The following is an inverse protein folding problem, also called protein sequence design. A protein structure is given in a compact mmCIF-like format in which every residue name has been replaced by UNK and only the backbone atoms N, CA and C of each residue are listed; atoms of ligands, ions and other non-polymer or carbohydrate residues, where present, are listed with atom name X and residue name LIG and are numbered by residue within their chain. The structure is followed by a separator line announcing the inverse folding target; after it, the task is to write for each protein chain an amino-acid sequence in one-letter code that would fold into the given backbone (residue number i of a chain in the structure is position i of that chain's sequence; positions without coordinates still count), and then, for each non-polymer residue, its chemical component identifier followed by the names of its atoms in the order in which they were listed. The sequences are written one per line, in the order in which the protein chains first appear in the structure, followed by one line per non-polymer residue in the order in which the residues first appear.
data_IF_681294801322
#
_entry.id   IF_681294801322
#
_cell.length_a   1.000
_cell.length_b   1.000
_cell.length_c   1.000
_cell.angle_alpha   90.00
_cell.angle_beta   90.00
_cell.angle_gamma   90.00
#
_symmetry.space_group_name_H-M   'P 1'
#
loop_
_entity.id
_entity.type
_entity.pdbx_description
1 polymer ?
#
# COMPACT_ATOMS: atom_id res chain seq x y z
N UNK A 1 -2.69 12.69 -8.60
CA UNK A 1 -2.84 12.00 -9.29
C UNK A 1 -2.08 10.81 -9.85
N UNK A 2 -1.08 11.48 -10.44
CA UNK A 2 -0.69 10.44 -11.18
C UNK A 2 0.73 10.06 -10.35
N UNK A 3 1.42 10.73 -8.71
CA UNK A 3 2.44 10.23 -8.41
C UNK A 3 1.71 9.30 -7.42
N UNK A 4 0.78 9.67 -7.00
CA UNK A 4 -0.34 8.03 -5.89
C UNK A 4 -0.19 6.83 -6.95
N UNK A 5 -0.79 7.06 -8.29
CA UNK A 5 -0.37 5.76 -9.09
C UNK A 5 0.69 5.32 -9.36
N UNK A 6 1.69 5.67 -9.18
CA UNK A 6 3.42 5.61 -9.33
C UNK A 6 3.74 4.79 -8.32
N UNK A 7 2.97 5.14 -7.01
CA UNK A 7 2.99 4.66 -5.56
C UNK A 7 2.66 3.09 -5.47
N UNK A 8 1.26 3.20 -6.03
CA UNK A 8 0.26 2.25 -6.19
C UNK A 8 0.89 1.14 -7.24
N UNK A 9 1.83 1.59 -8.55
CA UNK A 9 2.30 0.71 -9.44
C UNK A 9 3.75 -0.33 -8.64
N UNK A 10 4.44 1.04 -8.04
CA UNK A 10 5.82 0.22 -7.24
C UNK A 10 5.40 -1.17 -6.52
N UNK A 11 3.94 -0.93 -5.87
CA UNK A 11 3.66 -2.31 -5.13
C UNK A 11 3.27 -3.38 -5.59
N UNK A 12 2.02 -2.59 -6.87
CA UNK A 12 1.15 -3.82 -7.65
C UNK A 12 2.21 -4.52 -8.76
N UNK A 13 2.75 -3.97 -9.07
CA UNK A 13 3.21 -4.07 -11.00
C UNK A 13 4.22 -5.24 -10.59
N UNK A 14 3.99 -6.29 -11.53
CA UNK A 14 4.66 -7.72 -11.17
C UNK A 14 6.27 -7.59 -12.25
N UNK A 15 6.47 -6.81 -13.02
CA UNK A 15 7.19 -6.62 -13.83
C UNK A 15 8.19 -5.27 -13.85
N UNK A 16 8.65 -4.59 -12.63
CA UNK A 16 8.92 -3.72 -12.19
C UNK A 16 10.26 -4.35 -11.16
N UNK A 17 11.53 -4.09 -11.68
CA UNK A 17 12.63 -4.13 -10.57
C UNK A 17 12.54 -3.40 -9.29
N UNK A 18 13.16 -3.66 -8.03
CA UNK A 18 13.66 -3.86 -6.80
C UNK A 18 13.52 -2.36 -6.96
N UNK A 19 15.04 -1.91 -7.50
CA UNK A 19 15.84 -0.64 -8.21
C UNK A 19 14.46 0.47 -8.43
N UNK A 20 13.60 0.36 -9.34
CA UNK A 20 12.82 1.15 -9.83
C UNK A 20 11.29 1.22 -8.96
N UNK A 21 11.45 0.41 -8.24
CA UNK A 21 10.06 0.44 -7.26
C UNK A 21 10.63 1.46 -6.41
N UNK A 22 12.44 1.12 -5.70
CA UNK A 22 12.46 2.47 -5.08
C UNK A 22 12.83 3.82 -5.23
N UNK A 23 13.06 3.91 -6.48
CA UNK A 23 13.58 5.23 -7.50
C UNK A 23 11.20 5.70 -7.12
N UNK A 24 11.09 5.47 -7.68
CA UNK A 24 9.32 5.48 -8.24
C UNK A 24 8.82 5.69 -6.66
N UNK A 25 9.27 5.42 -5.60
CA UNK A 25 8.33 5.68 -4.20
C UNK A 25 9.75 6.47 -3.47
N UNK A 26 10.09 6.97 -3.53
CA UNK A 26 11.51 8.07 -3.44
C UNK A 26 10.91 9.16 -4.18
N UNK A 27 10.92 9.14 -5.64
CA UNK A 27 10.43 10.31 -6.23
C UNK A 27 9.03 10.73 -5.64
N UNK A 28 8.30 9.85 -5.31
CA UNK A 28 6.37 10.29 -4.24
C UNK A 28 6.88 10.96 -2.98
N UNK A 29 8.15 10.54 -2.04
CA UNK A 29 8.88 11.00 -0.86
C UNK A 29 8.58 12.30 -0.68
N UNK A 30 9.87 12.92 -1.93
CA UNK A 30 10.31 13.92 -2.45
C UNK A 30 9.06 14.96 -2.84
N UNK A 31 7.82 14.47 -3.70
CA UNK A 31 6.49 15.42 -4.08
C UNK A 31 5.83 15.55 -2.82
N UNK A 32 5.75 14.46 -2.09
CA UNK A 32 4.47 14.56 -0.63
C UNK A 32 5.16 15.78 0.22
N UNK A 33 6.68 15.41 0.54
CA UNK A 33 7.30 16.66 1.23
C UNK A 33 7.34 18.23 0.70
N UNK A 34 7.68 18.32 -0.30
CA UNK A 34 7.01 19.36 -1.37
C UNK A 34 5.71 20.29 -0.81
N UNK A 35 4.80 19.31 -1.15
CA UNK A 35 3.35 19.47 -1.45
C UNK A 35 3.21 19.85 0.27
N UNK A 36 3.68 18.91 1.11
CA UNK A 36 3.20 18.98 2.66
C UNK A 36 3.53 20.90 2.84
N UNK A 37 5.06 21.29 2.77
CA UNK A 37 5.09 22.57 3.17
C UNK A 37 4.55 23.56 2.20
N UNK A 38 4.22 23.01 0.94
CA UNK A 38 3.19 24.10 0.58
C UNK A 38 1.77 24.12 0.57
N UNK A 39 1.21 23.29 1.29
CA UNK A 39 0.20 23.70 2.10
C UNK A 39 -0.05 24.25 3.16
N UNK A 40 1.10 23.87 3.89
CA UNK A 40 1.22 24.45 5.18
C UNK A 40 1.69 25.77 5.38
N UNK A 41 1.99 26.28 3.78
CA UNK A 41 1.54 27.89 3.89
C UNK A 41 0.43 28.78 3.61
N UNK A 42 -0.48 27.77 2.56
CA UNK A 42 -2.11 28.08 2.67
C UNK A 42 -3.21 27.91 3.66
N UNK A 43 -2.68 27.09 4.68
CA UNK A 43 -3.38 26.43 5.71
C UNK A 43 -4.36 27.80 6.45
N UNK A 44 -5.48 28.26 6.04
CA UNK A 44 -5.89 29.05 7.23
C UNK A 44 -7.40 28.42 7.82
N UNK A 45 -7.55 27.03 6.80
CA UNK A 45 -8.66 26.43 7.27
C UNK A 45 -7.95 24.82 8.13
N UNK A 46 -8.03 24.36 9.55
CA UNK A 46 -7.86 23.91 10.28
C UNK A 46 -8.73 22.03 10.08
N UNK A 47 -10.37 22.16 9.38
CA UNK A 47 -10.53 20.67 9.14
C UNK A 47 -9.83 20.17 8.18
N UNK A 48 -9.78 20.69 6.84
CA UNK A 48 -9.53 20.08 5.72
C UNK A 48 -7.60 19.61 5.77
N UNK A 49 -7.42 20.34 6.83
CA UNK A 49 -5.14 20.15 6.93
C UNK A 49 -5.13 18.61 7.84
N UNK A 50 -6.64 18.60 9.25
CA UNK A 50 -6.18 17.28 9.79
C UNK A 50 -6.38 15.84 9.13
N UNK A 51 -7.55 16.09 8.17
CA UNK A 51 -7.51 14.79 6.93
C UNK A 51 -6.53 14.54 5.79
N UNK A 52 -6.09 15.77 5.54
CA UNK A 52 -5.47 15.39 4.54
C UNK A 52 -3.69 15.61 5.50
N UNK A 53 -3.58 15.45 6.73
CA UNK A 53 -1.90 15.57 7.29
C UNK A 53 -2.14 13.93 7.78
N UNK A 54 -3.27 13.20 8.05
CA UNK A 54 -3.48 12.18 8.25
C UNK A 54 -3.03 10.93 6.98
N UNK A 55 -3.96 11.32 5.78
CA UNK A 55 -3.36 10.90 4.42
C UNK A 55 -2.08 10.96 4.20
N UNK A 56 -1.44 12.18 4.29
CA UNK A 56 -0.05 11.91 4.39
C UNK A 56 0.85 11.32 4.99
N UNK A 57 0.69 11.15 6.36
CA UNK A 57 1.29 10.18 7.12
C UNK A 57 1.43 8.68 6.40
N UNK A 58 -0.24 8.39 6.02
CA UNK A 58 -0.54 6.78 5.74
C UNK A 58 0.64 6.57 4.22
N UNK A 59 0.68 7.72 3.49
CA UNK A 59 1.60 7.38 2.24
C UNK A 59 2.77 7.94 2.12
N UNK A 60 3.49 8.43 3.43
CA UNK A 60 4.92 8.36 3.76
C UNK A 60 5.02 7.35 4.47
N UNK A 61 4.50 6.28 5.35
CA UNK A 61 4.92 5.10 6.29
C UNK A 61 4.70 4.28 4.67
N UNK A 62 4.23 4.25 3.63
CA UNK A 62 3.80 3.31 2.76
C UNK A 62 5.42 3.37 2.03
N UNK A 63 5.84 4.57 1.31
CA UNK A 63 6.97 4.80 1.01
C UNK A 63 7.99 4.06 1.53
N UNK A 64 8.04 4.80 3.31
CA UNK A 64 9.35 4.12 4.20
C UNK A 64 9.06 2.40 4.06
N UNK A 65 7.94 2.30 4.37
CA UNK A 65 7.89 0.59 4.52
C UNK A 65 8.31 -0.24 3.54
N UNK A 66 8.52 0.38 1.92
CA UNK A 66 8.79 -0.40 0.64
C UNK A 66 10.15 -0.64 0.39
N UNK A 67 10.85 0.80 1.16
CA UNK A 67 12.45 0.71 0.84
C UNK A 67 12.68 -0.15 2.11
N UNK A 68 12.68 -0.25 3.02
CA UNK A 68 12.69 -0.93 4.37
C UNK A 68 12.41 -2.32 3.79
N UNK A 69 11.75 -2.62 3.94
CA UNK A 69 10.90 -4.12 3.58
C UNK A 69 12.24 -4.63 2.11
N UNK A 70 12.13 -4.04 1.19
CA UNK A 70 13.37 -4.31 0.17
C UNK A 70 14.91 -4.28 0.55
N UNK A 71 14.86 -3.61 1.60
CA UNK A 71 16.63 -3.71 2.67
C UNK A 71 16.50 -4.67 3.45
N UNK A 72 15.71 -4.77 4.14
CA UNK A 72 15.66 -6.03 4.85
C UNK A 72 15.84 -7.35 4.29
N UNK A 73 14.78 -7.53 3.58
CA UNK A 73 14.93 -8.66 2.47
C UNK A 73 15.89 -9.10 2.33
N UNK A 74 17.02 -8.09 0.86
CA UNK A 74 18.06 -8.13 0.32
C UNK A 74 18.95 -9.17 1.86
N UNK A 75 19.27 -8.28 3.13
CA UNK A 75 20.20 -8.61 3.90
C UNK A 75 19.88 -9.61 4.37
N UNK A 76 18.76 -10.09 4.61
CA UNK A 76 18.57 -11.70 5.16
C UNK A 76 17.81 -12.19 4.71
N UNK A 77 17.83 -12.66 3.30
CA UNK A 77 16.69 -13.29 2.48
C UNK A 77 17.88 -13.34 1.33
N UNK A 78 18.85 -13.31 0.92
CA UNK A 78 19.35 -13.11 -0.46
C UNK A 78 19.18 -13.98 -1.69
N UNK A 79 18.62 -15.14 -1.08
CA UNK A 79 18.81 -16.38 -1.65
C UNK A 79 17.06 -16.87 -1.94
N UNK A 80 16.19 -16.03 -1.52
CA UNK A 80 14.71 -15.93 -1.83
C UNK A 80 14.34 -14.38 -2.54
N UNK A 81 13.48 -14.99 -3.87
CA UNK A 81 13.11 -13.72 -4.50
C UNK A 81 11.68 -13.05 -3.88
N UNK A 82 11.96 -11.66 -3.27
CA UNK A 82 11.05 -10.98 -2.97
C UNK A 82 9.62 -10.87 -3.87
N UNK A 83 8.54 -10.78 -3.23
CA UNK A 83 7.65 -10.42 -4.78
C UNK A 83 6.62 -9.46 -3.74
N UNK A 84 6.80 -8.29 -4.21
CA UNK A 84 6.21 -6.98 -3.50
C UNK A 84 4.66 -7.21 -3.59
N UNK A 85 3.92 -7.55 -4.84
CA UNK A 85 3.11 -7.36 -4.93
C UNK A 85 2.15 -8.59 -4.24
N UNK A 86 3.32 -9.72 -3.61
CA UNK A 86 2.14 -10.64 -2.66
C UNK A 86 1.93 -10.02 -1.28
N UNK A 87 2.97 -9.13 -0.88
CA UNK A 87 2.73 -8.18 0.39
C UNK A 87 1.57 -7.29 0.88
N UNK A 88 0.55 -7.28 -0.17
CA UNK A 88 -1.07 -6.14 -0.47
C UNK A 88 -2.05 -7.14 0.52
N UNK A 89 -3.02 -6.70 0.61
CA UNK A 89 -4.39 -6.73 0.99
C UNK A 89 -5.31 -7.39 -0.13
N UNK A 90 -5.03 -7.62 -1.17
CA UNK A 90 -5.73 -8.03 -2.84
C UNK A 90 -5.87 -9.69 -2.29
N UNK A 91 -4.92 -10.57 -1.85
CA UNK A 91 -5.28 -11.98 -1.51
C UNK A 91 -6.77 -12.04 -1.12
N UNK A 92 -6.82 -11.29 0.44
CA UNK A 92 -7.49 -11.19 1.69
C UNK A 92 -8.97 -10.54 1.01
N UNK A 93 -8.72 -9.82 -0.09
CA UNK A 93 -9.81 -8.75 -0.43
C UNK A 93 -10.99 -9.58 -1.54
N UNK A 94 -10.19 -10.30 -2.59
CA UNK A 94 -10.51 -11.83 -3.02
C UNK A 94 -11.44 -12.88 -2.48
N UNK A 95 -10.54 -13.34 -1.33
CA UNK A 95 -11.28 -13.93 -0.47
C UNK A 95 -13.04 -13.30 0.38
N UNK A 96 -12.59 -12.05 0.70
CA UNK A 96 -13.52 -11.36 1.35
C UNK A 96 -14.96 -11.06 0.50
N UNK A 97 -14.63 -10.87 -1.34
CA UNK A 97 -15.41 -10.78 -2.20
C UNK A 97 -15.98 -11.99 -2.34
N UNK A 98 -15.28 -13.57 -2.53
CA UNK A 98 -15.93 -14.19 -2.81
C UNK A 98 -17.10 -14.42 -1.26
N UNK A 99 -16.43 -14.72 -0.25
CA UNK A 99 -17.64 -15.23 0.86
C UNK A 99 -18.72 -13.93 0.91
N UNK A 100 -18.67 -12.92 0.33
CA UNK A 100 -20.08 -11.65 0.48
C UNK A 100 -20.87 -12.39 -1.03
N UNK A 101 -20.41 -13.24 -2.16
CA UNK A 101 -21.05 -13.69 -2.75
C UNK A 101 -21.99 -14.59 -2.44
N UNK A 102 -21.40 -15.64 -1.41
CA UNK A 102 -22.43 -16.31 -0.16
C UNK A 102 -23.58 -15.70 0.37
N UNK A 103 -23.00 -14.98 1.21
CA UNK A 103 -23.87 -13.96 2.01
C UNK A 103 -23.12 -12.77 2.44
N UNK A 104 -23.79 -11.48 2.42
CA UNK A 104 -23.23 -10.56 2.44
C UNK A 104 -22.62 -10.11 4.21
N UNK A 105 -23.70 -10.32 5.08
CA UNK A 105 -23.14 -10.64 6.47
C UNK A 105 -22.80 -11.68 6.93
N UNK A 106 -21.35 -11.93 6.94
CA UNK A 106 -20.99 -13.11 7.66
C UNK A 106 -20.15 -13.62 9.41
N UNK A 107 -20.57 -14.19 9.60
CA UNK A 107 -19.33 -14.10 11.12
C UNK A 107 -18.29 -14.88 10.74
N UNK A 108 -17.37 -15.26 11.83
CA UNK A 108 -16.06 -15.90 11.75
C UNK A 108 -16.07 -17.11 11.50
N UNK A 109 -17.15 -18.18 12.15
CA UNK A 109 -17.16 -18.98 11.55
C UNK A 109 -17.92 -19.83 10.46
N UNK A 110 -18.48 -18.66 10.14
CA UNK A 110 -19.44 -18.91 8.32
C UNK A 110 -18.06 -18.33 7.65
N UNK A 111 -17.07 -17.85 7.64
CA UNK A 111 -16.24 -17.69 6.94
C UNK A 111 -15.35 -18.85 6.73
N UNK A 112 -14.75 -19.72 7.69
CA UNK A 112 -14.24 -20.72 7.88
C UNK A 112 -15.13 -22.28 7.39
N UNK A 113 -16.20 -22.05 7.01
CA UNK A 113 -17.06 -22.96 6.29
C UNK A 113 -17.32 -22.95 5.29
N UNK A 114 -17.05 -21.50 4.48
CA UNK A 114 -17.25 -21.39 3.12
C UNK A 114 -15.92 -21.27 2.34
N UNK A 115 -14.73 -21.10 3.28
CA UNK A 115 -13.51 -20.87 2.56
C UNK A 115 -13.33 -22.36 1.68
N UNK A 116 -13.43 -23.57 2.45
CA UNK A 116 -13.08 -24.58 1.88
C UNK A 116 -14.02 -25.07 0.49
N UNK A 117 -15.16 -24.36 0.59
CA UNK A 117 -15.94 -24.33 -1.01
C UNK A 117 -15.05 -23.31 -2.23
N UNK A 118 -14.23 -22.42 -1.79
CA UNK A 118 -13.56 -21.43 -2.71
C UNK A 118 -12.05 -21.92 -3.23
N UNK A 119 -11.61 -22.45 -2.34
CA UNK A 119 -10.12 -23.16 -2.47
C UNK A 119 -10.08 -24.28 -3.36
#
# INVERSE_FOLDING_TARGET
LIYLGELIDSYLNRNITHHARIEMAMIVYCFLHLWKCYIETLSDSYSLYISAMQTFNIMISLVESLVLLIKIHRDYYENIPLLIWKHGTESCEHIFEAACQFRSDFTFLEILQIVPKIS
#
